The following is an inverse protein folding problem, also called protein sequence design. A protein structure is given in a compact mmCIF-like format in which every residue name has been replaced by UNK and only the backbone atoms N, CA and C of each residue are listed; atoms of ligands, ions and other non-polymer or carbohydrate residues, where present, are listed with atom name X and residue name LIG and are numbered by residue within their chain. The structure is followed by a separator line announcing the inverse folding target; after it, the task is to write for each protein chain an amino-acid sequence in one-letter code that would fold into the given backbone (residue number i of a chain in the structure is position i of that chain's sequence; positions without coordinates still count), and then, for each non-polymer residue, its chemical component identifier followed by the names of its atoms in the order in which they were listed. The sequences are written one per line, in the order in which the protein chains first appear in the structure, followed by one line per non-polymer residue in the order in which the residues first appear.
data_IF_398831132780
#
_entry.id   IF_398831132780
#
_cell.length_a   1.000
_cell.length_b   1.000
_cell.length_c   1.000
_cell.angle_alpha   90.00
_cell.angle_beta   90.00
_cell.angle_gamma   90.00
#
_symmetry.space_group_name_H-M   'P 1'
#
loop_
_entity.id
_entity.type
_entity.pdbx_description
1 polymer ?
#
# COMPACT_ATOMS: atom_id res chain seq x y z
N UNK A 1 -19.10 23.80 -3.14
CA UNK A 1 -18.11 23.41 -2.02
C UNK A 1 -17.04 23.75 -3.19
N UNK A 2 -15.60 23.81 -2.72
CA UNK A 2 -14.57 23.99 -3.52
C UNK A 2 -14.19 22.35 -3.77
N UNK A 3 -13.86 22.39 -5.39
CA UNK A 3 -13.31 21.59 -6.08
C UNK A 3 -11.47 21.19 -6.01
N UNK A 4 -10.85 20.30 -5.83
CA UNK A 4 -9.80 20.18 -5.92
C UNK A 4 -9.82 20.06 -7.04
N UNK A 5 -7.82 20.72 -7.52
CA UNK A 5 -7.20 20.37 -8.38
C UNK A 5 -6.26 19.42 -8.09
N UNK A 6 -5.92 17.85 -8.82
CA UNK A 6 -4.72 16.94 -7.91
C UNK A 6 -3.81 16.73 -9.29
N UNK A 7 -2.58 17.17 -8.84
CA UNK A 7 -1.83 16.41 -9.65
C UNK A 7 -1.05 14.84 -9.64
N UNK A 8 -1.21 14.26 -10.54
CA UNK A 8 -0.80 12.91 -10.39
C UNK A 8 1.13 13.17 -10.33
N UNK A 9 2.01 12.83 -10.04
CA UNK A 9 3.33 12.89 -9.84
C UNK A 9 4.02 10.96 -10.40
N UNK A 10 4.33 11.01 -11.83
CA UNK A 10 4.80 9.69 -12.13
C UNK A 10 3.84 9.07 -13.10
N UNK A 11 3.72 8.82 -14.03
CA UNK A 11 3.49 8.62 -14.89
C UNK A 11 3.48 6.54 -15.35
N UNK A 12 4.22 5.84 -14.40
CA UNK A 12 3.61 4.49 -14.61
C UNK A 12 2.27 3.89 -14.41
N UNK A 13 2.66 2.55 -14.96
CA UNK A 13 1.71 1.36 -14.64
C UNK A 13 0.79 1.80 -13.12
N UNK A 14 0.96 1.51 -11.82
CA UNK A 14 0.13 1.88 -10.89
C UNK A 14 -0.56 3.49 -11.08
N UNK A 15 -0.12 4.19 -11.54
CA UNK A 15 -0.74 5.44 -11.28
C UNK A 15 -1.88 5.48 -12.21
N UNK A 16 -1.94 4.88 -13.55
CA UNK A 16 -2.77 4.96 -14.75
C UNK A 16 -3.98 4.12 -13.91
N UNK A 17 -4.24 3.67 -12.74
CA UNK A 17 -4.91 2.50 -12.46
C UNK A 17 -6.07 3.67 -11.47
N UNK A 18 -5.50 5.21 -10.95
CA UNK A 18 -6.11 5.93 -10.46
C UNK A 18 -6.23 7.28 -10.65
N UNK A 19 -5.64 7.87 -12.37
CA UNK A 19 -6.15 8.93 -13.34
C UNK A 19 -7.34 8.77 -13.17
N UNK A 20 -8.07 8.09 -13.54
CA UNK A 20 -9.84 7.81 -13.94
C UNK A 20 -10.69 8.21 -12.54
N UNK A 21 -10.47 7.56 -11.39
CA UNK A 21 -10.87 7.62 -10.43
C UNK A 21 -11.07 9.49 -9.92
N UNK A 22 -9.53 9.97 -10.08
CA UNK A 22 -9.54 11.25 -9.32
C UNK A 22 -10.19 12.06 -10.45
N UNK A 23 -10.55 11.94 -11.97
CA UNK A 23 -11.36 12.33 -13.31
C UNK A 23 -12.68 12.08 -12.84
N UNK A 24 -13.08 10.94 -12.00
CA UNK A 24 -14.48 10.76 -12.34
C UNK A 24 -14.77 11.48 -10.58
N UNK A 25 -14.30 11.42 -9.63
CA UNK A 25 -14.56 11.94 -8.54
C UNK A 25 -15.20 13.63 -8.51
N UNK A 26 -16.50 13.37 -7.86
CA UNK A 26 -17.16 14.76 -8.04
C UNK A 26 -16.88 15.87 -7.60
N UNK A 27 -15.68 16.14 -6.30
CA UNK A 27 -15.13 16.87 -5.55
C UNK A 27 -13.58 17.18 -6.51
N UNK A 28 -12.95 16.43 -7.81
CA UNK A 28 -11.93 17.41 -7.89
C UNK A 28 -12.22 17.42 -9.64
N UNK A 29 -11.97 18.85 -10.48
CA UNK A 29 -12.32 19.42 -10.94
C UNK A 29 -11.35 19.53 -12.23
N UNK A 30 -10.26 19.45 -11.66
CA UNK A 30 -8.68 19.18 -12.84
C UNK A 30 -8.23 17.97 -12.22
N UNK A 31 -7.37 17.00 -13.36
CA UNK A 31 -6.70 16.35 -13.04
C UNK A 31 -5.13 16.49 -14.18
N UNK A 32 -4.09 16.90 -12.89
CA UNK A 32 -2.95 17.40 -13.98
C UNK A 32 -1.82 16.23 -13.95
N UNK A 33 -0.96 16.07 -14.64
CA UNK A 33 0.41 15.61 -15.20
C UNK A 33 1.86 15.61 -14.55
N UNK A 34 2.77 15.37 -13.20
CA UNK A 34 4.19 15.28 -13.64
C UNK A 34 4.92 13.97 -14.15
N UNK A 35 5.40 14.43 -15.25
CA UNK A 35 6.13 13.07 -15.70
C UNK A 35 7.68 13.98 -16.25
N UNK A 36 9.04 13.12 -15.88
CA UNK A 36 9.85 13.62 -16.36
C UNK A 36 10.39 13.45 -18.13
N UNK A 37 9.62 11.90 -18.44
CA UNK A 37 9.88 11.72 -19.28
C UNK A 37 8.95 12.03 -20.50
N UNK A 38 9.87 13.18 -21.54
CA UNK A 38 8.63 13.27 -22.27
C UNK A 38 7.78 12.83 -23.14
N UNK A 39 7.87 11.59 -23.32
CA UNK A 39 7.07 11.00 -24.55
C UNK A 39 6.51 9.91 -23.59
N UNK A 40 6.66 9.39 -22.13
CA UNK A 40 5.31 8.89 -21.34
C UNK A 40 4.53 10.30 -20.89
N UNK A 41 5.14 11.27 -20.56
CA UNK A 41 3.93 12.43 -19.99
C UNK A 41 2.90 12.45 -21.32
N UNK A 42 3.65 13.10 -22.83
CA UNK A 42 2.43 13.08 -23.58
C UNK A 42 1.13 12.09 -23.68
N UNK A 43 1.79 10.42 -24.06
CA UNK A 43 1.43 9.35 -23.66
C UNK A 43 0.17 9.51 -22.65
N UNK A 44 0.72 9.17 -21.88
CA UNK A 44 -0.84 9.26 -20.45
C UNK A 44 -1.17 10.68 -20.47
N UNK A 45 -0.96 12.02 -21.03
CA UNK A 45 -1.81 12.64 -21.20
C UNK A 45 -2.43 13.05 -22.31
N UNK A 46 -2.21 11.99 -23.10
CA UNK A 46 -3.49 11.84 -24.21
C UNK A 46 -3.93 10.76 -24.06
N UNK A 47 -3.65 9.66 -23.27
CA UNK A 47 -4.62 8.61 -22.95
C UNK A 47 -5.42 8.73 -21.76
N UNK A 48 -5.71 10.08 -21.08
CA UNK A 48 -6.33 10.23 -20.05
C UNK A 48 -7.30 11.76 -20.69
N UNK A 49 -6.91 12.23 -21.64
CA UNK A 49 -7.26 13.73 -21.97
C UNK A 49 -7.07 14.71 -21.11
N UNK A 50 -5.65 14.99 -20.11
CA UNK A 50 -5.18 15.49 -19.42
C UNK A 50 -4.87 16.95 -20.36
N UNK A 51 -5.13 18.12 -19.78
CA UNK A 51 -4.74 19.33 -20.20
C UNK A 51 -3.21 19.95 -19.96
N UNK A 52 -2.97 20.12 -18.22
CA UNK A 52 -1.97 20.54 -17.82
C UNK A 52 -0.98 18.93 -18.00
N UNK A 53 0.07 19.26 -18.10
CA UNK A 53 1.15 18.39 -17.64
C UNK A 53 2.38 19.54 -17.75
N UNK A 54 3.10 18.99 -16.74
CA UNK A 54 4.36 19.78 -15.86
C UNK A 54 5.78 18.38 -16.06
N UNK A 55 6.26 19.35 -16.68
CA UNK A 55 8.13 18.18 -16.90
C UNK A 55 9.13 18.39 -15.23
N UNK A 56 8.06 19.21 -14.34
CA UNK A 56 9.36 19.09 -13.47
C UNK A 56 8.37 19.29 -12.09
N UNK A 57 8.66 19.23 -10.89
CA UNK A 57 8.14 19.26 -9.68
C UNK A 57 7.60 21.09 -9.31
N UNK A 58 9.45 21.58 -10.01
CA UNK A 58 9.27 22.84 -9.83
C UNK A 58 8.18 24.11 -10.39
N UNK A 59 7.58 23.21 -11.85
CA UNK A 59 6.52 23.50 -12.45
C UNK A 59 5.22 23.67 -11.82
N UNK A 60 5.07 22.58 -11.10
CA UNK A 60 3.57 21.98 -10.44
C UNK A 60 3.87 22.75 -9.57
N UNK A 61 4.42 23.76 -8.66
CA UNK A 61 4.61 24.67 -7.33
C UNK A 61 4.22 25.41 -7.79
N UNK A 62 4.41 26.03 -9.30
CA UNK A 62 3.73 27.47 -9.56
C UNK A 62 2.26 27.53 -9.75
N UNK A 63 2.07 26.27 -10.17
CA UNK A 63 0.23 26.32 -10.73
C UNK A 63 -0.44 26.34 -9.41
N UNK A 64 -1.65 26.36 -9.54
CA UNK A 64 -3.22 26.03 -8.97
C UNK A 64 -3.47 25.29 -8.38
N UNK A 65 -2.54 23.87 -8.51
CA UNK A 65 -2.82 22.76 -8.26
C UNK A 65 -3.30 22.64 -6.75
N UNK A 66 -4.40 22.21 -6.37
CA UNK A 66 -4.11 22.20 -4.64
C UNK A 66 -3.69 20.74 -3.78
N UNK A 67 -3.81 19.74 -4.63
CA UNK A 67 -2.93 18.07 -4.09
C UNK A 67 -2.52 17.68 -5.16
N UNK A 68 -1.69 16.94 -4.70
CA UNK A 68 -0.84 15.70 -5.40
C UNK A 68 -1.23 14.04 -4.84
N UNK A 69 -0.94 13.58 -5.60
CA UNK A 69 -0.92 12.58 -5.93
C UNK A 69 0.64 11.55 -6.37
N UNK A 70 1.10 10.85 -5.31
CA UNK A 70 2.80 10.39 -5.67
C UNK A 70 2.94 8.80 -5.57
N UNK A 71 3.03 8.80 -7.29
CA UNK A 71 3.14 7.21 -7.38
C UNK A 71 4.62 7.21 -8.17
N UNK A 72 5.48 7.73 -7.72
CA UNK A 72 7.49 7.85 -7.95
C UNK A 72 8.40 6.40 -7.40
N UNK A 73 9.22 6.30 -7.35
CA UNK A 73 10.10 4.81 -6.79
C UNK A 73 9.93 5.68 -5.40
N UNK A 74 9.72 4.29 -4.58
CA UNK A 74 9.58 4.13 -3.34
C UNK A 74 10.61 5.37 -2.46
N UNK A 75 11.74 5.49 -2.80
CA UNK A 75 12.52 5.99 -1.92
C UNK A 75 12.99 7.47 -2.10
N UNK A 76 11.83 8.08 -3.15
CA UNK A 76 11.35 8.90 -3.23
C UNK A 76 10.36 9.88 -2.67
N UNK A 77 9.16 8.73 -2.06
CA UNK A 77 8.09 9.25 -1.74
C UNK A 77 7.91 10.53 -0.61
N UNK A 78 9.13 10.32 0.75
CA UNK A 78 8.74 11.47 1.29
C UNK A 78 9.71 12.37 0.91
N UNK A 79 10.31 12.73 0.15
CA UNK A 79 10.84 13.95 -0.25
C UNK A 79 10.27 14.44 -0.55
N UNK A 80 9.14 14.44 -2.13
CA UNK A 80 8.54 14.88 -2.54
C UNK A 80 7.38 15.19 -1.53
N UNK A 81 6.57 14.34 -1.12
CA UNK A 81 5.37 14.55 0.34
C UNK A 81 5.77 15.55 0.92
N UNK A 82 7.09 16.07 1.40
CA UNK A 82 7.36 16.86 2.30
C UNK A 82 7.59 18.32 1.23
N UNK A 83 8.23 18.09 -0.02
CA UNK A 83 7.93 19.92 -0.40
C UNK A 83 6.76 19.82 -0.96
N UNK A 84 5.66 19.12 -1.20
CA UNK A 84 4.49 19.47 -1.34
C UNK A 84 3.73 19.32 -0.25
N UNK A 85 3.75 19.40 1.23
CA UNK A 85 3.35 20.14 2.36
C UNK A 85 4.03 21.71 2.41
N UNK A 86 4.99 21.88 2.10
CA UNK A 86 5.59 22.68 2.41
C UNK A 86 5.08 24.11 0.73
N UNK A 87 4.72 23.66 0.37
CA UNK A 87 4.35 24.36 -0.73
C UNK A 87 2.70 24.26 -0.68
N UNK A 88 2.20 23.93 0.05
CA UNK A 88 0.57 24.01 0.51
C UNK A 88 -0.19 23.40 -0.09
N UNK A 89 0.14 22.01 -0.56
CA UNK A 89 -0.70 20.91 -1.31
C UNK A 89 -0.75 19.86 -0.37
N UNK A 90 -2.15 19.32 -0.32
CA UNK A 90 -2.89 18.03 0.12
C UNK A 90 -1.89 16.94 -0.28
N UNK A 91 -1.74 15.71 -0.08
CA UNK A 91 -1.05 14.79 -0.15
C UNK A 91 -1.56 13.33 -0.14
N UNK A 92 -1.18 12.53 -1.54
CA UNK A 92 -1.96 11.32 -1.53
C UNK A 92 -0.69 10.51 -1.60
N UNK A 93 -0.38 9.58 -1.32
CA UNK A 93 1.31 9.23 -1.68
C UNK A 93 1.16 7.22 -1.42
N UNK A 94 1.39 7.00 -2.50
CA UNK A 94 1.97 5.45 -2.54
C UNK A 94 2.60 4.92 -1.42
N UNK A 95 2.58 3.76 -0.91
CA UNK A 95 2.99 2.83 -0.14
C UNK A 95 4.44 2.42 -0.48
N UNK A 96 5.63 3.15 0.37
CA UNK A 96 5.62 3.55 1.93
C UNK A 96 5.52 5.08 2.12
N UNK A 97 5.39 5.31 3.30
CA UNK A 97 5.20 7.29 3.24
C UNK A 97 6.74 7.70 2.96
N UNK A 98 7.72 6.68 3.66
CA UNK A 98 9.32 7.15 3.70
C UNK A 98 10.07 5.72 3.62
N UNK A 99 11.44 5.61 3.74
CA UNK A 99 12.24 4.95 4.04
C UNK A 99 13.24 4.84 5.50
N UNK A 100 13.26 5.72 5.84
CA UNK A 100 13.99 5.72 7.05
C UNK A 100 13.17 6.91 8.43
N UNK A 101 13.37 6.53 9.39
CA UNK A 101 12.83 7.38 10.35
C UNK A 101 12.88 8.82 10.74
N UNK A 102 14.41 9.24 10.24
CA UNK A 102 14.22 10.88 10.18
C UNK A 102 12.93 11.23 9.40
N UNK A 103 13.22 10.85 8.23
CA UNK A 103 11.92 11.42 6.85
C UNK A 103 10.64 11.04 7.66
N UNK A 104 10.31 10.39 7.72
CA UNK A 104 8.94 10.14 8.64
C UNK A 104 8.92 10.74 9.90
N UNK A 105 9.74 10.97 10.79
CA UNK A 105 9.78 12.31 11.90
C UNK A 105 9.51 13.36 11.33
N UNK A 106 10.06 13.72 10.12
CA UNK A 106 10.16 15.38 9.07
C UNK A 106 8.21 15.38 8.53
N UNK A 107 7.64 14.07 8.14
CA UNK A 107 6.62 14.23 7.44
C UNK A 107 5.42 14.47 8.68
N UNK A 108 5.58 13.77 9.55
CA UNK A 108 4.62 13.97 10.94
C UNK A 108 4.82 15.08 11.21
N UNK A 109 6.08 15.94 11.47
CA UNK A 109 6.12 16.98 11.93
C UNK A 109 5.41 17.93 10.66
N UNK A 110 5.48 18.28 9.34
CA UNK A 110 5.37 18.90 8.56
C UNK A 110 3.85 19.03 7.99
N UNK A 111 3.06 17.46 8.42
CA UNK A 111 1.56 17.20 8.28
C UNK A 111 0.83 18.40 9.71
N UNK A 112 1.62 17.72 10.57
CA UNK A 112 1.05 18.33 11.89
C UNK A 112 1.05 20.37 11.79
N UNK A 113 2.06 20.42 11.30
CA UNK A 113 1.98 22.19 10.83
C UNK A 113 1.12 22.40 9.76
N UNK A 114 1.26 21.77 8.40
CA UNK A 114 0.54 22.72 8.19
C UNK A 114 -1.06 22.51 7.97
N UNK A 115 -1.64 21.23 8.88
CA UNK A 115 -2.68 20.84 8.95
C UNK A 115 -3.64 20.38 7.84
N UNK A 116 -2.43 20.28 6.59
CA UNK A 116 -2.86 19.73 5.28
C UNK A 116 -3.20 18.52 5.37
N UNK A 117 -4.08 17.39 4.13
CA UNK A 117 -4.30 16.25 4.35
C UNK A 117 -2.84 15.73 4.20
N UNK A 118 -2.37 14.36 4.93
CA UNK A 118 -1.48 13.40 4.68
C UNK A 118 -2.26 12.10 4.21
N UNK A 119 -2.43 11.57 3.07
CA UNK A 119 -2.63 10.36 3.16
C UNK A 119 -1.91 9.02 2.32
N UNK A 120 -1.53 7.82 3.48
CA UNK A 120 -0.97 7.32 2.65
C UNK A 120 -1.95 5.76 1.98
N UNK A 121 -1.60 5.16 0.51
CA UNK A 121 -2.31 4.81 -0.25
C UNK A 121 -2.17 3.20 0.44
N UNK A 122 -2.44 3.00 1.33
CA UNK A 122 -2.65 1.49 1.92
C UNK A 122 -3.42 0.84 1.22
N UNK A 123 -3.32 0.03 0.43
CA UNK A 123 -4.19 -1.02 -0.27
C UNK A 123 -4.92 -1.88 1.00
N UNK A 124 -4.15 -2.36 1.31
CA UNK A 124 -4.22 -4.01 2.00
C UNK A 124 -5.16 -3.45 3.20
N UNK A 125 -5.30 -1.96 3.49
CA UNK A 125 -6.16 -1.62 4.65
C UNK A 125 -7.84 -1.96 4.29
N UNK A 126 -8.17 -2.09 2.92
CA UNK A 126 -9.43 -1.93 2.73
C UNK A 126 -9.38 -3.42 1.85
N UNK A 127 -8.50 -4.26 2.28
CA UNK A 127 -8.58 -5.83 1.48
C UNK A 127 -9.77 -6.76 2.71
N UNK A 128 -10.69 -7.45 1.42
CA UNK A 128 -11.71 -7.80 2.20
C UNK A 128 -11.13 -8.61 3.59
N UNK A 129 -10.19 -9.02 4.09
CA UNK A 129 -9.99 -10.09 4.71
C UNK A 129 -9.65 -9.31 5.76
N UNK A 130 -9.16 -7.57 6.13
CA UNK A 130 -8.67 -7.17 6.91
C UNK A 130 -9.96 -6.00 7.52
N UNK A 131 -11.14 -5.95 5.95
CA UNK A 131 -12.41 -5.56 6.54
C UNK A 131 -13.21 -6.54 7.47
N UNK A 132 -12.89 -7.23 7.12
CA UNK A 132 -13.71 -8.39 7.35
C UNK A 132 -13.50 -8.72 9.07
N UNK A 133 -12.11 -8.72 9.06
CA UNK A 133 -11.44 -8.65 11.04
C UNK A 133 -11.62 -7.58 11.30
N UNK A 134 -11.62 -6.69 10.64
CA UNK A 134 -11.99 -5.03 11.84
C UNK A 134 -13.25 -5.10 12.06
N UNK A 135 -14.04 -5.76 11.66
CA UNK A 135 -15.36 -5.23 11.70
C UNK A 135 -16.04 -6.56 13.01
N UNK A 136 -15.19 -7.89 12.77
CA UNK A 136 -15.43 -8.86 14.05
C UNK A 136 -14.37 -8.08 15.25
N UNK A 137 -13.80 -7.64 15.12
CA UNK A 137 -13.17 -6.84 16.44
C UNK A 137 -13.93 -6.19 16.67
N UNK A 138 -14.19 -5.03 16.21
CA UNK A 138 -15.07 -4.01 16.66
C UNK A 138 -16.11 -4.48 17.13
N UNK A 139 -16.64 -5.69 16.74
CA UNK A 139 -17.94 -6.45 17.27
C UNK A 139 -17.76 -6.92 18.77
N UNK A 140 -16.46 -7.41 18.91
CA UNK A 140 -15.97 -7.96 20.28
C UNK A 140 -15.84 -9.32 20.28
N UNK A 141 -16.33 -10.18 19.12
CA UNK A 141 -15.73 -11.50 18.47
C UNK A 141 -15.01 -12.15 18.33
N UNK A 142 -13.75 -11.01 18.03
CA UNK A 142 -12.53 -12.03 17.86
C UNK A 142 -11.81 -11.83 19.49
N UNK A 143 -12.26 -10.97 20.57
CA UNK A 143 -11.84 -10.91 22.19
C UNK A 143 -10.43 -9.82 21.76
N UNK A 144 -10.06 -10.25 23.20
CA UNK A 144 -8.66 -9.50 23.03
C UNK A 144 -7.74 -10.52 22.22
N UNK A 145 -6.51 -9.05 21.38
CA UNK A 145 -5.88 -9.85 20.46
C UNK A 145 -4.81 -11.02 21.63
N UNK A 146 -4.32 -11.39 20.74
CA UNK A 146 -3.11 -12.74 20.88
C UNK A 146 -2.40 -12.91 20.02
N UNK A 147 -2.53 -13.18 19.10
CA UNK A 147 -1.63 -13.49 17.73
C UNK A 147 -2.05 -13.36 16.57
N UNK A 148 -1.15 -12.59 15.59
CA UNK A 148 -1.56 -12.48 14.45
C UNK A 148 -0.52 -12.85 13.19
N UNK A 149 -0.53 -12.79 12.39
CA UNK A 149 0.19 -13.03 11.00
C UNK A 149 0.30 -12.37 9.79
N UNK A 150 0.90 -11.39 9.12
CA UNK A 150 0.49 -10.76 7.76
C UNK A 150 1.77 -11.39 7.09
N UNK A 151 1.57 -11.44 5.67
CA UNK A 151 2.66 -11.95 4.74
C UNK A 151 2.38 -11.28 3.55
N UNK A 152 3.47 -10.90 3.11
CA UNK A 152 3.44 -10.51 1.61
C UNK A 152 4.44 -11.04 0.67
N UNK A 153 4.42 -12.19 0.27
CA UNK A 153 4.93 -13.25 -0.62
C UNK A 153 4.65 -12.51 -2.46
N UNK A 154 6.03 -12.23 -2.31
CA UNK A 154 6.09 -11.55 -4.14
C UNK A 154 6.94 -11.76 -4.66
N UNK A 155 7.45 -13.29 -5.27
CA UNK A 155 8.29 -13.58 -6.03
C UNK A 155 8.96 -13.16 -7.11
N UNK A 156 10.33 -12.51 -7.39
CA UNK A 156 10.80 -11.74 -8.04
C UNK A 156 10.86 -12.00 -10.03
N UNK A 157 10.43 -13.50 -9.58
CA UNK A 157 10.54 -13.85 -11.39
C UNK A 157 8.77 -13.94 -11.54
N UNK A 158 7.69 -13.18 -10.45
CA UNK A 158 6.63 -12.92 -10.65
C UNK A 158 6.50 -11.28 -11.35
N UNK A 159 7.32 -11.61 -12.25
CA UNK A 159 6.94 -9.97 -13.19
C UNK A 159 7.50 -8.84 -12.57
N UNK A 160 7.88 -8.56 -11.20
CA UNK A 160 8.49 -8.08 -10.73
C UNK A 160 10.28 -7.70 -11.24
N UNK A 161 11.06 -8.67 -11.14
CA UNK A 161 12.09 -8.27 -12.57
C UNK A 161 11.92 -7.59 -13.47
N UNK A 162 10.74 -7.66 -14.44
CA UNK A 162 10.53 -7.15 -15.64
C UNK A 162 9.98 -5.87 -15.33
N UNK A 163 9.61 -5.24 -14.20
CA UNK A 163 9.20 -4.40 -13.87
C UNK A 163 9.65 -3.37 -13.07
N UNK A 164 11.06 -3.87 -12.56
CA UNK A 164 12.11 -2.74 -12.62
C UNK A 164 12.89 -2.91 -13.67
N UNK A 165 13.09 -3.83 -14.14
CA UNK A 165 14.02 -3.57 -15.25
C UNK A 165 13.47 -2.34 -16.72
N UNK A 166 12.01 -2.16 -16.97
CA UNK A 166 11.12 -1.74 -18.11
C UNK A 166 11.66 -0.11 -17.39
N UNK A 167 11.74 0.17 -15.98
CA UNK A 167 11.55 1.40 -15.32
C UNK A 167 12.98 1.81 -14.70
N UNK A 168 14.16 1.16 -14.91
CA UNK A 168 15.50 1.38 -14.51
C UNK A 168 16.41 1.35 -15.28
N UNK A 169 16.22 1.50 -16.55
CA UNK A 169 17.31 1.42 -17.88
C UNK A 169 18.84 0.26 -17.57
N UNK A 170 19.78 0.33 -17.81
CA UNK A 170 20.61 -0.44 -18.19
C UNK A 170 21.32 -0.59 -16.36
N UNK A 171 21.00 -0.17 -15.73
CA UNK A 171 21.33 0.07 -14.28
C UNK A 171 20.29 -0.73 -13.14
N UNK A 172 19.12 -1.01 -13.65
CA UNK A 172 18.10 -1.36 -12.75
C UNK A 172 18.08 -1.93 -11.75
N UNK A 173 19.05 -2.98 -11.68
CA UNK A 173 19.64 -3.64 -10.96
C UNK A 173 19.49 -3.26 -9.59
N UNK A 174 20.33 -2.52 -9.53
CA UNK A 174 21.06 -1.19 -8.33
C UNK A 174 19.34 -0.96 -7.54
N UNK A 175 18.76 -1.33 -7.79
CA UNK A 175 17.28 -0.77 -7.54
C UNK A 175 16.28 -1.74 -7.24
N UNK A 176 16.97 -3.20 -7.61
CA UNK A 176 16.11 -4.01 -7.60
C UNK A 176 15.77 -5.05 -6.20
N UNK A 177 16.90 -4.86 -5.37
CA UNK A 177 17.17 -5.65 -4.21
C UNK A 177 16.55 -4.46 -3.03
N UNK A 178 16.01 -3.56 -3.00
CA UNK A 178 14.94 -2.88 -2.02
C UNK A 178 14.68 -3.91 -0.66
N UNK A 179 15.34 -3.07 -0.33
CA UNK A 179 14.99 -4.48 1.23
C UNK A 179 13.27 -4.77 1.92
N UNK A 180 13.30 -6.09 1.80
CA UNK A 180 11.89 -6.69 1.97
C UNK A 180 11.02 -5.82 2.80
N UNK A 181 11.63 -5.75 4.31
CA UNK A 181 11.08 -4.93 5.25
C UNK A 181 10.75 -3.59 5.30
N UNK A 182 11.53 -2.85 4.22
CA UNK A 182 11.03 -1.42 4.21
C UNK A 182 10.28 -1.15 3.02
N UNK A 183 8.72 -2.53 2.81
CA UNK A 183 7.71 -2.70 1.91
C UNK A 183 6.65 -3.37 2.51
N UNK A 184 6.81 -3.46 3.98
CA UNK A 184 5.95 -4.16 5.00
C UNK A 184 4.35 -3.65 5.53
N UNK A 185 4.41 -2.50 4.69
CA UNK A 185 3.16 -1.53 5.33
C UNK A 185 2.32 -2.93 4.63
N UNK A 186 2.04 -3.36 3.81
CA UNK A 186 1.19 -4.00 3.26
C UNK A 186 0.77 -5.64 4.60
N UNK A 187 1.95 -6.48 4.67
CA UNK A 187 1.73 -7.11 5.84
C UNK A 187 1.29 -6.87 7.21
N UNK A 188 1.86 -5.61 7.66
CA UNK A 188 1.92 -4.64 8.87
C UNK A 188 0.64 -4.01 8.90
N UNK A 189 -0.12 -3.90 8.18
CA UNK A 189 -1.11 -3.00 8.41
C UNK A 189 -2.17 -4.04 8.06
N UNK A 190 -2.09 -5.10 7.95
CA UNK A 190 -2.93 -6.20 7.93
C UNK A 190 -3.97 -6.53 9.50
N UNK A 191 -2.79 -6.46 10.58
CA UNK A 191 -2.94 -6.73 11.72
C UNK A 191 -3.17 -5.44 12.53
N UNK A 192 -2.33 -4.56 12.29
CA UNK A 192 -2.27 -3.23 13.38
C UNK A 192 -3.43 -2.50 13.05
N UNK A 193 -4.17 -2.41 11.28
CA UNK A 193 -6.03 -1.75 11.59
C UNK A 193 -6.44 -2.34 11.51
N UNK A 194 -6.44 -3.46 12.21
CA UNK A 194 -7.77 -4.58 12.64
C UNK A 194 -7.45 -4.16 14.41
N UNK A 195 -6.64 -4.59 15.09
CA UNK A 195 -6.40 -4.09 16.60
C UNK A 195 -6.14 -2.63 17.01
N UNK A 196 -5.70 -1.69 16.12
CA UNK A 196 -5.47 -0.65 16.62
C UNK A 196 -4.16 -0.43 17.29
N UNK A 197 -3.53 -1.58 17.80
CA UNK A 197 -2.15 -1.30 18.11
C UNK A 197 -0.91 -0.51 17.61
N UNK A 198 -0.07 -0.59 18.42
CA UNK A 198 0.88 -0.40 18.15
C UNK A 198 2.26 -1.07 18.48
N UNK A 199 3.16 -1.42 17.34
CA UNK A 199 4.46 -2.61 17.70
C UNK A 199 5.01 -1.68 18.30
N UNK A 200 6.15 -2.32 19.30
CA UNK A 200 6.94 -1.90 20.52
C UNK A 200 8.49 -2.19 20.21
N UNK A 201 8.05 -3.52 20.06
CA UNK A 201 9.45 -4.13 19.86
C UNK A 201 9.61 -5.19 18.69
N UNK A 202 10.84 -5.06 17.89
CA UNK A 202 10.89 -6.41 16.87
C UNK A 202 12.41 -7.06 16.95
N UNK A 203 12.17 -8.43 16.83
CA UNK A 203 13.48 -9.25 16.30
C UNK A 203 13.13 -10.10 14.70
N UNK A 204 14.21 -9.58 13.92
CA UNK A 204 14.09 -10.00 12.69
C UNK A 204 14.72 -10.64 11.78
N UNK A 205 14.72 -11.42 11.67
CA UNK A 205 15.28 -12.60 10.53
C UNK A 205 15.55 -12.59 9.31
N UNK A 206 16.52 -12.47 8.52
CA UNK A 206 17.21 -11.94 7.11
C UNK A 206 17.18 -13.53 6.58
N UNK A 207 16.78 -13.48 5.22
CA UNK A 207 17.49 -15.04 4.57
C UNK A 207 18.28 -14.02 3.41
N UNK A 208 19.59 -14.91 3.36
CA UNK A 208 20.77 -14.25 2.36
C UNK A 208 20.35 -15.08 0.87
N UNK A 209 20.49 -13.90 0.18
CA UNK A 209 20.04 -14.62 -1.42
C UNK A 209 21.24 -15.33 -2.09
N UNK A 210 20.80 -16.57 -2.99
CA UNK A 210 21.59 -17.42 -3.29
C UNK A 210 21.42 -17.95 -5.06
N UNK A 211 20.53 -16.92 -5.14
CA UNK A 211 20.60 -16.79 -6.77
C UNK A 211 21.92 -16.01 -7.26
N UNK A 212 21.73 -16.23 -8.84
CA UNK A 212 23.05 -15.77 -9.74
C UNK A 212 22.50 -14.85 -10.47
N UNK A 213 21.21 -14.17 -10.24
CA UNK A 213 21.34 -13.06 -11.25
C UNK A 213 21.34 -11.45 -10.90
N UNK A 214 21.86 -11.37 -9.99
CA UNK A 214 22.89 -9.87 -9.48
C UNK A 214 21.68 -8.75 -9.10
N UNK A 215 20.45 -9.56 -8.66
CA UNK A 215 19.41 -8.31 -7.94
C UNK A 215 19.84 -8.35 -6.34
N UNK A 216 19.79 -9.29 -5.88
CA UNK A 216 20.52 -9.11 -4.25
C UNK A 216 22.36 -9.44 -4.06
N UNK A 217 22.67 -8.62 -4.83
CA UNK A 217 24.50 -8.78 -4.70
C UNK A 217 24.11 -6.85 -4.22
N UNK A 218 24.81 -7.04 -2.90
CA UNK A 218 25.45 -5.69 -2.16
C UNK A 218 26.06 -5.19 -2.77
N UNK A 219 27.09 -5.49 -3.91
CA UNK A 219 27.63 -4.63 -4.86
C UNK A 219 27.15 -3.33 -5.48
N UNK A 220 25.97 -4.39 -5.92
CA UNK A 220 24.90 -3.10 -7.44
C UNK A 220 24.36 -2.89 -6.29
N UNK A 221 23.77 -3.57 -5.36
CA UNK A 221 22.56 -2.70 -4.74
C UNK A 221 22.89 -1.14 -3.86
N UNK A 222 21.95 -0.49 -4.26
CA UNK A 222 21.50 0.69 -3.75
C UNK A 222 21.47 0.99 -2.31
N UNK A 223 21.55 -0.51 -1.72
CA UNK A 223 21.25 -0.22 -0.23
C UNK A 223 21.87 -1.37 0.50
N UNK A 224 22.81 -1.75 -0.29
CA UNK A 224 23.66 -2.98 0.29
C UNK A 224 23.05 -4.00 0.45
N UNK A 225 22.22 -4.12 -0.18
CA UNK A 225 20.90 -5.24 0.59
C UNK A 225 21.40 -6.74 -0.27
N UNK A 226 21.81 -7.59 0.64
CA UNK A 226 21.61 -8.73 -0.02
C UNK A 226 20.60 -9.90 0.76
N UNK A 227 19.74 -9.64 1.37
CA UNK A 227 18.48 -10.24 1.89
C UNK A 227 17.29 -9.88 0.94
N UNK A 228 17.23 -10.93 0.82
CA UNK A 228 15.61 -11.31 -0.57
C UNK A 228 14.75 -11.14 0.33
N UNK A 229 14.59 -12.52 1.44
CA UNK A 229 13.76 -12.58 2.23
C UNK A 229 13.87 -11.98 4.01
N UNK A 230 12.80 -11.51 4.58
CA UNK A 230 12.91 -10.78 6.08
C UNK A 230 11.85 -11.85 6.92
N UNK A 231 11.67 -12.17 7.72
CA UNK A 231 10.74 -12.70 8.55
C UNK A 231 10.85 -11.91 10.09
N UNK A 232 9.84 -11.44 10.48
CA UNK A 232 10.27 -10.32 12.28
C UNK A 232 9.03 -10.83 12.92
N UNK A 233 9.61 -11.18 14.10
CA UNK A 233 8.01 -11.31 15.53
C UNK A 233 8.57 -9.77 16.28
N UNK A 234 6.78 -9.27 16.38
CA UNK A 234 6.68 -7.92 16.92
C UNK A 234 5.97 -8.07 18.18
N UNK A 235 6.52 -7.33 19.24
CA UNK A 235 5.37 -7.00 20.41
C UNK A 235 4.82 -6.00 20.36
N UNK A 236 3.35 -6.33 20.51
CA UNK A 236 2.36 -4.64 20.27
C UNK A 236 2.32 -4.56 21.84
N UNK A 237 1.38 -2.90 21.74
CA UNK A 237 1.30 -2.23 23.31
C UNK A 237 -0.08 -2.68 23.46
N UNK A 238 -0.50 -3.65 23.09
CA UNK A 238 -2.02 -4.18 23.75
C UNK A 238 -1.88 -6.09 24.41
N UNK A 239 -0.58 -6.00 24.25
CA UNK A 239 0.37 -7.20 25.07
C UNK A 239 0.07 -8.49 23.43
N UNK A 240 -0.11 -8.23 22.58
CA UNK A 240 -0.33 -9.25 21.63
C UNK A 240 1.18 -9.55 20.95
N UNK A 241 1.38 -10.39 20.32
CA UNK A 241 2.23 -11.05 18.94
C UNK A 241 2.29 -10.38 17.79
N UNK A 242 2.87 -10.15 16.65
CA UNK A 242 2.66 -10.08 14.91
C UNK A 242 4.06 -11.20 14.63
N UNK A 243 3.84 -11.98 13.35
CA UNK A 243 4.76 -12.39 12.75
C UNK A 243 4.11 -11.14 11.79
N UNK A 244 5.03 -10.91 11.07
CA UNK A 244 5.56 -10.14 9.43
C UNK A 244 6.15 -10.78 8.69
N UNK A 245 5.94 -11.61 7.11
CA UNK A 245 6.89 -12.14 6.21
C UNK A 245 6.57 -11.16 5.20
N UNK A 246 8.10 -10.82 4.63
CA UNK A 246 8.35 -10.41 3.52
C UNK A 246 9.86 -10.96 2.64
N UNK A 247 8.65 -11.91 1.73
CA UNK A 247 9.35 -12.28 1.04
C UNK A 247 9.44 -12.28 -0.71
N UNK A 248 10.75 -12.33 -1.45
CA UNK A 248 10.88 -12.03 -2.44
C UNK A 248 11.43 -13.10 -3.47
N UNK A 249 12.47 -13.93 -2.85
CA UNK A 249 12.32 -15.53 -3.07
C UNK A 249 11.38 -16.54 -2.35
N UNK A 250 10.65 -17.17 -2.96
CA UNK A 250 9.41 -17.62 -2.13
C UNK A 250 8.83 -18.77 -3.69
N UNK A 251 8.43 -19.78 -3.05
CA UNK A 251 7.88 -20.75 -4.42
C UNK A 251 6.03 -20.51 -3.80
N UNK A 252 5.85 -19.62 -4.57
CA UNK A 252 4.06 -19.42 -4.74
C UNK A 252 3.62 -19.77 -6.25
N UNK A 253 2.44 -19.97 -6.40
CA UNK A 253 2.13 -19.80 -7.96
C UNK A 253 1.79 -18.51 -8.52
N UNK A 254 2.20 -18.00 -9.88
CA UNK A 254 1.64 -17.26 -10.21
C UNK A 254 0.21 -16.69 -10.14
N UNK A 255 -0.24 -15.31 -9.48
CA UNK A 255 -1.80 -14.60 -9.57
C UNK A 255 -2.20 -15.77 -8.32
N UNK A 256 -1.65 -16.00 -6.91
CA UNK A 256 -1.73 -16.31 -5.72
C UNK A 256 -2.33 -15.04 -5.05
N UNK A 257 -2.84 -14.82 -4.23
CA UNK A 257 -3.30 -13.47 -3.11
C UNK A 257 -1.38 -13.27 -2.58
N UNK A 258 -0.95 -12.15 -2.53
CA UNK A 258 0.43 -11.79 -2.68
C UNK A 258 0.26 -11.33 -1.04
N UNK A 259 -0.70 -10.67 -0.94
CA UNK A 259 -0.76 -10.49 0.87
C UNK A 259 -1.75 -11.30 1.41
N UNK A 260 -1.57 -11.81 2.30
CA UNK A 260 -2.75 -12.88 3.70
C UNK A 260 -2.38 -12.38 5.01
N UNK A 261 -3.34 -12.77 5.79
CA UNK A 261 -3.24 -12.73 7.05
C UNK A 261 -3.99 -13.74 7.80
N UNK A 262 -3.64 -13.94 9.00
CA UNK A 262 -4.51 -15.06 10.33
C UNK A 262 -4.39 -13.74 11.30
N UNK A 263 -5.71 -14.02 11.97
CA UNK A 263 -5.75 -13.06 13.29
C UNK A 263 -6.31 -14.00 14.48
N UNK A 264 -6.05 -13.61 15.66
CA UNK A 264 -6.13 -14.89 16.41
C UNK A 264 -6.54 -13.93 17.63
N UNK A 265 -7.34 -14.54 18.61
CA UNK A 265 -8.12 -13.57 19.80
C UNK A 265 -8.10 -14.50 20.61
N UNK A 266 -8.97 -13.98 21.82
CA UNK A 266 -9.42 -14.62 22.61
C UNK A 266 -11.06 -15.57 22.22
N UNK A 267 -11.33 -15.20 21.77
CA UNK A 267 -12.87 -15.82 21.35
C UNK A 267 -13.10 -15.85 20.37
N UNK A 268 -12.27 -15.36 19.26
CA UNK A 268 -12.51 -16.37 17.80
C UNK A 268 -11.13 -15.86 17.15
N UNK A 269 -11.42 -15.99 15.81
CA UNK A 269 -10.33 -16.41 14.73
C UNK A 269 -10.51 -16.13 13.85
N UNK A 270 -10.07 -15.00 12.83
CA UNK A 270 -9.99 -15.74 11.20
C UNK A 270 -8.44 -16.42 10.60
N UNK A 271 -8.76 -17.18 9.85
CA UNK A 271 -7.51 -17.87 9.19
C UNK A 271 -7.49 -17.79 7.67
N UNK A 272 -6.69 -17.14 6.53
CA UNK A 272 -6.75 -17.13 5.63
C UNK A 272 -5.21 -17.67 4.86
N UNK A 273 -5.71 -18.56 3.74
CA UNK A 273 -4.72 -19.47 3.05
C UNK A 273 -5.54 -19.02 1.28
N UNK A 274 -4.43 -19.90 0.72
CA UNK A 274 -4.81 -20.11 -1.14
C UNK A 274 -6.04 -20.66 -1.38
N UNK A 275 -6.86 -19.38 -1.55
CA UNK A 275 -8.16 -20.04 -1.75
C UNK A 275 -9.25 -20.34 -0.85
N UNK A 276 -8.53 -20.13 0.21
CA UNK A 276 -9.60 -20.76 1.19
C UNK A 276 -9.35 -19.64 2.62
N UNK A 277 -10.26 -19.34 3.00
CA UNK A 277 -10.38 -18.69 4.63
C UNK A 277 -11.55 -19.48 5.38
N UNK A 278 -11.00 -19.01 6.74
CA UNK A 278 -12.27 -19.59 7.64
C UNK A 278 -12.62 -18.54 8.86
N UNK A 279 -13.34 -18.47 9.63
CA UNK A 279 -13.58 -17.79 10.58
C UNK A 279 -14.18 -18.88 11.87
N UNK A 280 -13.75 -18.46 12.78
CA UNK A 280 -14.20 -19.65 14.03
C UNK A 280 -14.35 -18.51 15.30
N UNK A 281 -14.70 -19.26 16.03
CA UNK A 281 -14.80 -18.76 17.67
C UNK A 281 -14.52 -20.31 18.51
N UNK A 282 -14.73 -20.01 19.55
CA UNK A 282 -14.76 -21.20 20.37
C UNK A 282 -16.20 -22.42 20.73
N UNK A 283 -17.09 -22.06 20.15
CA UNK A 283 -17.81 -22.90 19.83
C UNK A 283 -18.53 -23.17 17.93
N UNK A 284 -18.09 -22.45 17.35
CA UNK A 284 -18.34 -22.69 15.69
C UNK A 284 -17.05 -22.49 14.90
N UNK A 285 -17.37 -22.96 13.56
CA UNK A 285 -16.86 -22.76 12.83
C UNK A 285 -17.44 -22.59 11.41
N UNK A 286 -16.85 -21.42 10.65
CA UNK A 286 -17.40 -21.78 9.16
C UNK A 286 -15.96 -21.27 8.03
N UNK A 287 -16.56 -21.31 6.91
CA UNK A 287 -15.83 -21.27 5.61
C UNK A 287 -16.32 -20.13 5.48
N UNK A 288 -15.78 -19.02 4.98
CA UNK A 288 -16.13 -17.63 4.18
C UNK A 288 -15.13 -17.18 3.07
N UNK A 289 -14.70 -18.10 2.47
CA UNK A 289 -13.84 -17.65 0.85
C UNK A 289 -14.75 -16.93 0.22
N UNK A 290 -16.22 -17.11 -0.19
CA UNK A 290 -16.66 -16.62 -0.76
C UNK A 290 -17.44 -15.13 -0.40
N UNK A 291 -17.20 -14.61 0.97
CA UNK A 291 -17.44 -13.44 1.69
C UNK A 291 -16.42 -12.46 1.36
N UNK A 292 -15.26 -13.21 1.14
CA UNK A 292 -13.93 -12.10 1.37
C UNK A 292 -13.62 -12.47 -0.09
N UNK A 293 -14.27 -13.11 -1.35
CA UNK A 293 -13.82 -13.14 -2.96
C UNK A 293 -14.13 -11.60 -3.28
N UNK A 294 -13.45 -11.33 -4.32
CA UNK A 294 -13.75 -10.04 -4.99
C UNK A 294 -14.12 -10.37 -5.86
N UNK A 295 -15.46 -9.77 -6.93
CA UNK A 295 -16.06 -10.02 -7.64
C UNK A 295 -15.98 -8.62 -8.43
N UNK A 296 -15.10 -8.39 -9.76
CA UNK A 296 -15.77 -7.39 -10.48
C UNK A 296 -17.14 -7.20 -11.41
N UNK A 297 -17.50 -6.04 -10.94
CA UNK A 297 -19.25 -5.44 -11.20
C UNK A 297 -18.71 -4.55 -12.90
N UNK A 298 -17.36 -4.30 -13.21
CA UNK A 298 -17.02 -3.92 -14.24
C UNK A 298 -16.57 -4.76 -15.18
N UNK A 299 -16.99 -4.97 -16.84
CA UNK A 299 -16.08 -5.07 -17.71
C UNK A 299 -15.39 -4.42 -18.02
N UNK A 300 -13.55 -4.90 -17.43
CA UNK A 300 -12.48 -3.87 -17.79
C UNK A 300 -12.07 -4.01 -19.04
N UNK A 301 -12.17 -2.98 -19.84
CA UNK A 301 -11.89 -2.74 -21.24
C UNK A 301 -10.18 -2.68 -21.73
N UNK A 302 -9.47 -2.24 -20.42
CA UNK A 302 -8.44 -2.04 -20.24
C UNK A 302 -7.36 -3.00 -19.54
N UNK A 303 -8.43 -4.20 -18.98
CA UNK A 303 -7.41 -5.62 -18.58
C UNK A 303 -6.52 -6.61 -19.56
N UNK A 304 -5.62 -6.86 -19.00
CA UNK A 304 -4.61 -7.27 -19.94
C UNK A 304 -4.62 -8.62 -20.81
N UNK A 305 -5.77 -8.96 -20.86
CA UNK A 305 -6.23 -9.97 -21.25
C UNK A 305 -7.35 -10.33 -21.95
N UNK A 306 -8.26 -9.80 -22.89
CA UNK A 306 -9.72 -9.78 -23.73
C UNK A 306 -10.20 -11.57 -23.60
N UNK A 307 -9.74 -12.19 -24.05
CA UNK A 307 -10.09 -13.64 -24.13
C UNK A 307 -9.78 -14.69 -22.80
N UNK A 308 -9.59 -14.39 -21.60
CA UNK A 308 -9.54 -15.18 -20.88
C UNK A 308 -9.42 -14.54 -19.38
N UNK A 309 -10.47 -14.70 -18.32
CA UNK A 309 -10.60 -14.03 -16.98
C UNK A 309 -11.12 -15.81 -16.10
N UNK A 310 -10.50 -16.71 -16.02
CA UNK A 310 -11.13 -17.74 -15.24
C UNK A 310 -11.57 -16.91 -13.90
N UNK A 311 -13.14 -17.89 -13.48
CA UNK A 311 -13.58 -17.08 -12.36
C UNK A 311 -12.82 -16.48 -11.14
N UNK A 312 -11.45 -16.97 -10.73
CA UNK A 312 -10.68 -16.94 -9.78
C UNK A 312 -9.57 -16.72 -9.45
N UNK A 313 -8.62 -15.95 -10.83
CA UNK A 313 -7.40 -15.29 -10.22
C UNK A 313 -7.73 -13.71 -10.77
N UNK A 314 -7.24 -12.65 -9.98
CA UNK A 314 -6.74 -11.46 -9.35
C UNK A 314 -7.48 -10.05 -10.46
N UNK A 315 -7.37 -8.61 -9.69
CA UNK A 315 -7.71 -8.20 -8.90
C UNK A 315 -8.40 -6.94 -8.65
N UNK A 316 -9.49 -6.99 -8.82
CA UNK A 316 -10.64 -5.93 -8.27
C UNK A 316 -12.16 -5.74 -8.82
N UNK A 317 -12.52 -5.37 -8.05
CA UNK A 317 -14.13 -5.23 -8.08
C UNK A 317 -14.44 -5.23 -6.20
N UNK A 318 -15.37 -5.70 -5.84
CA UNK A 318 -15.72 -5.43 -4.65
C UNK A 318 -16.03 -7.07 -4.09
N UNK A 319 -15.98 -7.02 -2.62
CA UNK A 319 -16.15 -8.11 -1.77
C UNK A 319 -17.84 -7.56 -1.45
N UNK A 320 -18.47 -8.77 -0.38
CA UNK A 320 -19.45 -8.54 -0.07
C UNK A 320 -19.61 -7.86 1.67
N UNK A 321 -18.38 -7.91 2.27
CA UNK A 321 -17.74 -7.36 2.96
C UNK A 321 -17.33 -5.76 2.99
N UNK A 322 -17.73 -5.42 1.78
CA UNK A 322 -17.33 -4.09 1.30
C UNK A 322 -18.88 -3.00 1.25
N UNK A 323 -18.78 -2.08 2.25
CA UNK A 323 -19.60 -0.88 2.47
C UNK A 323 -19.44 0.24 1.18
N UNK A 324 -20.11 -0.18 0.02
CA UNK A 324 -20.09 0.70 -0.95
C UNK A 324 -21.31 1.96 -0.92
N UNK A 325 -21.92 1.90 0.21
CA UNK A 325 -23.02 3.16 0.05
C UNK A 325 -22.43 4.64 -0.07
N UNK A 326 -20.84 4.43 0.99
CA UNK A 326 -20.12 6.07 1.14
C UNK A 326 -19.59 6.43 -0.18
N UNK A 327 -19.45 5.54 -1.24
CA UNK A 327 -18.76 5.35 -3.00
C UNK A 327 -19.52 6.36 -3.69
N UNK A 328 -18.79 7.84 -3.93
CA UNK A 328 -19.36 8.22 -5.31
C UNK A 328 -20.20 7.38 -6.23
N UNK A 329 -21.41 8.03 -6.52
CA UNK A 329 -22.12 7.05 -7.92
C UNK A 329 -21.50 7.06 -9.34
N UNK A 330 -20.43 8.62 -8.89
CA UNK A 330 -19.40 9.08 -10.41
C UNK A 330 -18.46 7.05 -10.58
N UNK A 331 -18.43 6.86 -9.56
CA UNK A 331 -17.56 5.96 -9.84
C UNK A 331 -18.08 4.26 -10.21
N UNK A 332 -19.52 3.90 -10.56
CA UNK A 332 -19.92 3.14 -11.30
C UNK A 332 -19.41 3.61 -12.71
N UNK A 333 -19.07 1.93 -13.16
CA UNK A 333 -18.64 1.82 -14.54
C UNK A 333 -16.71 1.97 -14.38
N UNK A 334 -16.63 2.45 -13.31
CA UNK A 334 -14.63 2.60 -13.39
C UNK A 334 -14.25 0.71 -12.63
N UNK A 335 -13.00 0.87 -12.88
CA UNK A 335 -12.14 -0.36 -12.10
C UNK A 335 -11.99 -0.10 -10.99
N UNK A 336 -12.01 -1.15 -10.06
CA UNK A 336 -11.56 -0.96 -8.55
C UNK A 336 -10.67 -2.05 -8.17
N UNK A 337 -9.26 -2.29 -8.53
CA UNK A 337 -7.80 -2.54 -8.24
C UNK A 337 -7.65 -3.32 -6.91
N UNK A 338 -6.36 -3.73 -6.49
CA UNK A 338 -6.09 -4.64 -5.49
C UNK A 338 -7.13 -4.18 -3.93
N UNK A 339 -7.54 -5.60 -4.17
CA UNK A 339 -8.40 -6.02 -3.10
C UNK A 339 -9.58 -5.36 -3.04
N UNK A 340 -9.99 -4.57 -4.34
CA UNK A 340 -11.29 -3.33 -4.24
C UNK A 340 -10.94 -2.52 -3.61
N UNK A 341 -9.46 -1.89 -3.26
CA UNK A 341 -9.13 -0.68 -2.49
C UNK A 341 -9.20 0.77 -2.93
N UNK A 342 -9.25 0.49 -4.47
CA UNK A 342 -8.98 1.76 -4.86
C UNK A 342 -9.39 3.17 -4.91
N UNK A 343 -10.90 2.31 -5.47
CA UNK A 343 -12.46 3.51 -5.33
C UNK A 343 -12.27 4.37 -3.74
N UNK A 344 -12.04 3.45 -2.46
CA UNK A 344 -12.22 4.06 -1.21
C UNK A 344 -10.99 4.80 -1.01
N UNK A 345 -10.01 4.75 -1.54
CA UNK A 345 -8.51 5.40 -1.18
C UNK A 345 -8.78 6.68 -1.99
N UNK A 346 -8.91 6.45 -2.90
CA UNK A 346 -9.58 8.19 -3.39
C UNK A 346 -10.30 8.62 -3.04
N UNK A 347 -11.78 8.18 -3.08
CA UNK A 347 -12.51 9.01 -2.28
C UNK A 347 -12.25 9.55 -0.43
N UNK A 348 -11.39 8.46 0.50
CA UNK A 348 -11.09 8.76 1.22
C UNK A 348 -9.99 9.93 1.48
N UNK A 349 -9.06 9.98 0.61
CA UNK A 349 -8.34 11.05 0.74
C UNK A 349 -8.93 12.34 0.04
N UNK A 350 -9.88 12.36 -0.99
CA UNK A 350 -10.64 13.60 -1.86
C UNK A 350 -11.62 14.25 -0.74
N UNK A 351 -12.04 13.11 0.16
CA UNK A 351 -13.34 13.80 1.21
C UNK A 351 -12.39 14.78 2.24
N UNK A 352 -11.21 14.10 2.73
CA UNK A 352 -10.46 14.96 4.18
C UNK A 352 -9.81 16.03 3.10
N UNK A 353 -9.73 16.04 1.98
CA UNK A 353 -8.70 17.05 1.59
C UNK A 353 -9.61 18.13 1.02
N UNK A 354 -10.86 17.66 0.82
CA UNK A 354 -12.34 18.87 0.94
C UNK A 354 -12.85 19.33 2.14
N UNK A 355 -12.22 18.89 3.46
CA UNK A 355 -12.60 18.85 4.81
C UNK A 355 -14.38 18.40 5.26
N UNK A 356 -15.01 17.13 4.21
CA UNK A 356 -15.92 16.42 4.52
C UNK A 356 -16.23 15.34 5.46
N UNK A 357 -15.02 14.65 5.28
CA UNK A 357 -14.84 13.29 5.75
C UNK A 357 -13.03 12.73 6.30
N UNK A 358 -12.66 12.70 7.87
CA UNK A 358 -11.43 12.39 8.05
C UNK A 358 -11.31 11.11 7.16
N UNK A 359 -10.13 10.85 6.65
CA UNK A 359 -9.54 9.77 6.32
C UNK A 359 -9.01 8.97 7.16
N UNK A 360 -8.94 7.81 6.88
CA UNK A 360 -8.99 6.47 7.78
C UNK A 360 -7.23 6.47 8.30
N UNK A 361 -6.98 6.39 7.31
CA UNK A 361 -5.11 6.60 6.76
C UNK A 361 -4.81 7.96 7.03
N UNK A 362 -4.15 8.66 8.09
CA UNK A 362 -3.39 9.60 7.76
C UNK A 362 -2.26 9.56 8.00
N UNK A 363 -0.95 11.08 8.27
CA UNK A 363 0.14 10.67 8.60
C UNK A 363 0.31 9.44 9.40
N UNK A 364 0.09 9.78 10.85
CA UNK A 364 0.11 8.72 11.76
C UNK A 364 -0.04 7.41 12.09
N UNK A 365 -1.10 7.18 11.39
CA UNK A 365 -1.24 5.65 10.84
C UNK A 365 -0.44 5.62 9.52
N UNK A 366 0.19 6.25 8.46
CA UNK A 366 0.97 5.66 7.96
C UNK A 366 2.27 5.49 8.71
N UNK A 367 2.83 6.27 9.65
CA UNK A 367 4.11 6.11 10.76
C UNK A 367 3.91 4.71 10.97
N UNK A 368 2.29 4.81 11.44
CA UNK A 368 2.64 3.16 12.12
C UNK A 368 2.67 2.10 11.29
N UNK A 369 2.45 1.93 10.34
CA UNK A 369 2.38 1.04 8.99
C UNK A 369 3.55 0.91 8.84
N UNK A 370 4.76 2.18 8.45
CA UNK A 370 5.91 1.98 7.91
C UNK A 370 7.15 1.94 8.67
N UNK A 371 7.15 2.64 9.96
CA UNK A 371 7.91 2.37 10.91
C UNK A 371 8.68 1.03 11.25
N UNK A 372 7.19 0.59 12.00
CA UNK A 372 8.15 -1.57 12.27
C UNK A 372 8.75 -2.14 10.94
N UNK A 373 8.56 -1.40 9.92
CA UNK A 373 9.21 -2.58 8.56
C UNK A 373 10.77 -1.89 9.12
N UNK A 374 11.10 -0.76 8.57
CA UNK A 374 12.19 0.09 9.08
C UNK A 374 13.23 -0.54 10.35
N UNK A 375 12.44 -0.80 11.58
CA UNK A 375 13.38 -1.25 12.60
C UNK A 375 13.57 -2.41 11.88
N UNK A 376 12.77 -3.96 11.88
CA UNK A 376 12.77 -4.94 11.36
C UNK A 376 14.01 -5.01 10.22
N UNK A 377 13.95 -4.15 9.22
CA UNK A 377 15.34 -4.27 8.90
C UNK A 377 16.37 -3.94 9.44
N UNK A 378 16.30 -2.80 10.20
CA UNK A 378 17.25 -2.68 11.28
C UNK A 378 18.12 -4.14 12.04
N UNK A 379 17.15 -4.67 12.71
CA UNK A 379 16.95 -5.57 13.64
C UNK A 379 17.95 -7.32 12.42
N UNK A 380 17.23 -7.30 11.73
CA UNK A 380 18.36 -8.23 10.62
C UNK A 380 19.41 -7.69 10.21
N UNK A 381 20.11 -6.63 9.54
CA UNK A 381 21.13 -6.61 9.69
C UNK A 381 22.20 -6.62 10.69
N UNK A 382 21.56 -6.75 12.15
CA UNK A 382 22.41 -6.99 13.57
C UNK A 382 21.71 -8.41 13.69
N UNK A 383 21.79 -9.35 13.08
CA UNK A 383 21.89 -10.69 13.21
C UNK A 383 20.55 -10.69 14.44
N UNK A 384 19.77 -10.14 14.35
CA UNK A 384 18.12 -10.48 14.63
C UNK A 384 18.26 -10.08 16.47
N UNK A 385 19.35 -9.14 16.86
CA UNK A 385 19.00 -8.31 17.95
C UNK A 385 17.84 -7.78 17.89
N UNK A 386 16.70 -7.73 19.43
CA UNK A 386 15.78 -7.17 19.40
C UNK A 386 15.46 -5.65 19.70
N UNK A 387 15.17 -4.82 19.10
CA UNK A 387 15.23 -3.28 18.94
C UNK A 387 14.18 -2.82 19.38
N UNK A 388 13.75 -1.82 19.64
CA UNK A 388 12.97 -1.03 20.37
C UNK A 388 12.43 -0.23 19.10
N UNK A 389 11.05 -0.29 18.91
CA UNK A 389 10.10 0.78 18.06
C UNK A 389 9.81 1.99 18.40
N UNK A 390 10.47 3.18 17.78
CA UNK A 390 10.01 4.49 17.93
C UNK A 390 8.13 4.74 17.83
N UNK A 391 7.67 5.64 19.13
CA UNK A 391 6.36 5.54 18.56
C UNK A 391 5.91 7.01 18.04
N UNK A 392 4.93 7.49 17.56
CA UNK A 392 4.45 8.80 16.75
C UNK A 392 3.08 9.63 16.95
#
# INVERSE_FOLDING_TARGET
MKKLKVAIIGGGQFSSSFIHLFQAHPFVAEVGLVELDQERRANIAAKFSINQTFASLSELWKSDFDAVAIFTPRWTHAQIALEALENGRHVYTAVPMGITQDEITQLVAAAKKTKLTYFMAETSYYYPAVVFSRNKFKQGEIGKFVYGEGEYLHDMSHGFSDAYAANGGDGWKSTASFPPMLYSTHSVSTILSVTGAQATSVTCIGLKDTADDGIFDSDVSMWKNNLSNQIALFETSDGGVMRIAELRRVGTAPLESTVRMSIFGTEGSFEQQVGYASWATKNSFDIITDEIGTFSDVENPHSLKPDYVPPNLWDGGFARVHDRSQLPKEFLGHSNGHGGSHQFMVDDFVMDAVGERKAPMDVTDAARFTVPGIWAHQSAQIAGQKLQIPQF
#
